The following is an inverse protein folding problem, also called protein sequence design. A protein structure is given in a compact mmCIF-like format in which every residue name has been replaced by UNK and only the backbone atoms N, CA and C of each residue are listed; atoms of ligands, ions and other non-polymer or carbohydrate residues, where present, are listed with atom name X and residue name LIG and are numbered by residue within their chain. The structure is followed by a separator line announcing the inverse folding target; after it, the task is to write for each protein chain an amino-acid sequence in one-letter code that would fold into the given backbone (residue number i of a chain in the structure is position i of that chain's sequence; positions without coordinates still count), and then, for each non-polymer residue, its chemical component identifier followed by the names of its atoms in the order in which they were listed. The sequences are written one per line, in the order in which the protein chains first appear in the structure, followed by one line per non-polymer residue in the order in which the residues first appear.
data_IF_059570551151
#
_entry.id   IF_059570551151
#
_cell.length_a   1.000
_cell.length_b   1.000
_cell.length_c   1.000
_cell.angle_alpha   90.00
_cell.angle_beta   90.00
_cell.angle_gamma   90.00
#
_symmetry.space_group_name_H-M   'P 1'
#
loop_
_entity.id
_entity.type
_entity.pdbx_description
1 polymer ?
#
# COMPACT_ATOMS: atom_id res chain seq x y z
N UNK A 1 -12.13 49.65 23.01
CA UNK A 1 -11.87 48.52 23.77
C UNK A 1 -12.64 47.79 23.24
N UNK A 2 -14.21 48.01 23.21
CA UNK A 2 -15.50 47.00 22.47
C UNK A 2 -14.68 46.19 21.01
N UNK A 3 -13.94 47.23 20.17
CA UNK A 3 -13.65 46.76 18.60
C UNK A 3 -12.40 45.84 18.95
N UNK A 4 -11.74 46.05 19.69
CA UNK A 4 -10.76 44.86 19.64
C UNK A 4 -11.62 43.40 20.33
N UNK A 5 -12.15 43.72 20.73
CA UNK A 5 -13.16 42.62 21.54
C UNK A 5 -13.93 41.74 20.48
N UNK A 6 -14.15 42.31 19.93
CA UNK A 6 -15.22 42.08 18.24
C UNK A 6 -14.24 41.46 17.05
N UNK A 7 -13.00 41.69 16.97
CA UNK A 7 -11.91 41.68 16.29
C UNK A 7 -11.21 40.28 16.71
N UNK A 8 -11.13 40.02 17.88
CA UNK A 8 -10.62 38.98 18.25
C UNK A 8 -11.19 37.69 18.65
N UNK A 9 -12.66 38.55 18.86
CA UNK A 9 -14.19 36.89 18.96
C UNK A 9 -14.11 36.53 17.36
N UNK A 10 -13.98 37.10 16.21
CA UNK A 10 -13.90 37.08 14.98
C UNK A 10 -12.75 36.20 14.34
N UNK A 11 -11.38 36.37 14.52
CA UNK A 11 -10.72 35.55 14.64
C UNK A 11 -10.20 34.11 15.35
N UNK A 12 -10.76 34.23 16.42
CA UNK A 12 -11.19 32.97 17.04
C UNK A 12 -12.33 32.36 16.51
N UNK A 13 -13.71 32.74 15.62
CA UNK A 13 -13.78 31.58 15.33
C UNK A 13 -13.53 31.28 13.77
N UNK A 14 -12.97 32.21 12.91
CA UNK A 14 -12.24 32.06 12.00
C UNK A 14 -10.95 30.74 12.58
N UNK A 15 -10.49 30.83 13.42
CA UNK A 15 -9.39 29.57 13.95
C UNK A 15 -10.17 28.10 14.34
N UNK A 16 -11.38 28.40 14.50
CA UNK A 16 -12.09 27.48 14.65
C UNK A 16 -12.67 26.50 13.74
N UNK A 17 -12.94 27.54 12.61
CA UNK A 17 -13.63 27.19 11.71
C UNK A 17 -12.57 26.12 10.39
N UNK A 18 -11.52 27.05 10.57
CA UNK A 18 -10.30 26.68 10.30
C UNK A 18 -10.02 25.29 10.71
N UNK A 19 -9.58 25.06 12.11
CA UNK A 19 -8.90 23.79 12.37
C UNK A 19 -10.29 22.60 12.05
N UNK A 20 -11.57 23.24 12.32
CA UNK A 20 -12.28 21.75 11.78
C UNK A 20 -12.39 21.82 10.09
N UNK A 21 -12.08 22.62 9.30
CA UNK A 21 -11.63 22.21 7.98
C UNK A 21 -10.20 20.95 7.90
N UNK A 22 -9.56 21.69 8.39
CA UNK A 22 -8.24 20.74 8.35
C UNK A 22 -8.71 19.39 9.14
N UNK A 23 -9.49 19.70 10.21
CA UNK A 23 -9.62 17.47 10.36
C UNK A 23 -10.58 17.14 9.65
N UNK A 24 -11.71 17.67 9.07
CA UNK A 24 -12.45 17.34 8.00
C UNK A 24 -11.38 16.65 6.77
N UNK A 25 -10.51 17.47 6.26
CA UNK A 25 -9.14 17.36 5.14
C UNK A 25 -8.49 15.77 5.83
N UNK A 26 -8.03 15.97 6.70
CA UNK A 26 -7.14 15.02 7.09
C UNK A 26 -8.44 13.47 7.58
N UNK A 27 -8.97 13.52 8.04
CA UNK A 27 -9.93 12.34 7.88
C UNK A 27 -10.27 11.69 6.37
N UNK A 28 -10.43 12.97 5.81
CA UNK A 28 -10.47 13.03 4.24
C UNK A 28 -9.73 11.91 3.33
N UNK A 29 -8.08 12.58 3.19
CA UNK A 29 -6.77 11.63 2.94
C UNK A 29 -6.82 10.99 4.01
N UNK A 30 -7.22 10.35 5.51
CA UNK A 30 -6.98 8.76 5.71
C UNK A 30 -8.41 8.00 4.85
N UNK A 31 -9.22 8.47 4.73
CA UNK A 31 -10.00 7.53 4.10
C UNK A 31 -9.67 6.69 2.70
N UNK A 32 -9.15 8.04 1.73
CA UNK A 32 -8.25 7.14 0.69
C UNK A 32 -6.94 6.77 0.85
N UNK A 33 -5.96 7.09 1.89
CA UNK A 33 -5.08 7.18 1.98
C UNK A 33 -4.39 5.46 1.88
N UNK A 34 -5.31 4.31 1.58
CA UNK A 34 -4.91 3.10 1.47
C UNK A 34 -5.17 2.38 -0.05
N UNK A 35 -5.26 2.53 -1.40
CA UNK A 35 -5.90 1.81 -1.99
C UNK A 35 -5.27 0.25 -2.20
N UNK A 36 -6.64 -0.52 -2.14
CA UNK A 36 -6.64 -1.68 -2.40
C UNK A 36 -7.38 -2.09 -3.92
N UNK A 37 -6.18 -2.17 -4.87
CA UNK A 37 -6.56 -2.48 -6.05
C UNK A 37 -6.74 -4.26 -6.26
N UNK A 38 -7.88 -4.41 -6.66
CA UNK A 38 -7.98 -6.32 -7.30
C UNK A 38 -7.05 -6.23 -8.76
N UNK A 39 -6.74 -7.58 -8.47
CA UNK A 39 -5.39 -7.90 -9.84
C UNK A 39 -6.56 -8.52 -10.92
N UNK A 40 -6.26 -8.57 -12.24
CA UNK A 40 -6.82 -10.09 -13.03
C UNK A 40 -6.20 -11.32 -12.32
N UNK A 41 -5.76 -11.47 -11.26
CA UNK A 41 -5.60 -13.11 -10.97
C UNK A 41 -6.78 -12.92 -9.98
N UNK A 42 -7.50 -14.13 -9.33
CA UNK A 42 -8.26 -14.27 -8.34
C UNK A 42 -7.81 -14.23 -7.29
N UNK A 43 -8.12 -13.96 -6.03
CA UNK A 43 -7.55 -13.71 -5.18
C UNK A 43 -6.50 -12.85 -4.32
N UNK A 44 -5.81 -11.95 -5.61
CA UNK A 44 -4.85 -11.25 -5.27
C UNK A 44 -5.26 -10.04 -5.42
N UNK A 45 -4.81 -9.02 -4.39
CA UNK A 45 -4.38 -7.40 -4.10
C UNK A 45 -3.02 -6.83 -4.50
N UNK A 46 -2.86 -5.36 -5.24
CA UNK A 46 -1.79 -4.50 -5.20
C UNK A 46 -2.43 -3.54 -4.36
N UNK A 47 -1.27 -3.61 -3.33
CA UNK A 47 -1.87 -1.80 -2.22
C UNK A 47 -0.48 -1.44 -2.58
N UNK A 48 -0.46 0.17 -3.41
CA UNK A 48 0.48 0.96 -3.53
C UNK A 48 0.82 1.77 -2.44
N UNK A 49 2.16 1.69 -2.15
CA UNK A 49 2.69 2.35 -1.02
C UNK A 49 3.20 3.70 -1.59
N UNK A 50 2.79 4.82 -1.56
CA UNK A 50 3.29 5.83 -2.43
C UNK A 50 2.60 7.46 -0.88
N UNK A 51 3.67 8.28 -1.21
CA UNK A 51 4.62 9.48 -0.07
C UNK A 51 4.77 8.99 1.07
N UNK A 52 4.76 9.57 2.46
CA UNK A 52 5.61 9.20 3.09
C UNK A 52 5.07 7.91 3.70
N UNK A 53 5.93 7.19 4.41
CA UNK A 53 6.00 6.26 4.96
C UNK A 53 6.23 6.32 6.57
N UNK A 54 5.30 6.27 7.26
CA UNK A 54 5.04 5.98 8.78
C UNK A 54 4.16 5.10 9.39
N UNK A 55 4.74 5.14 10.65
CA UNK A 55 3.88 3.82 11.24
C UNK A 55 2.63 3.91 11.21
N UNK A 56 1.61 5.42 11.36
CA UNK A 56 0.19 5.77 11.18
C UNK A 56 -0.28 5.14 10.44
N UNK A 57 0.38 5.03 8.81
CA UNK A 57 0.26 4.44 7.89
C UNK A 57 0.22 3.18 7.71
N UNK A 58 0.76 2.49 8.51
CA UNK A 58 0.75 1.10 8.23
C UNK A 58 -0.17 0.59 9.67
N UNK A 59 -0.42 1.30 11.21
CA UNK A 59 -1.75 1.18 11.40
C UNK A 59 -3.06 0.74 10.40
N UNK A 60 -2.98 1.83 9.30
CA UNK A 60 -4.48 1.47 8.41
C UNK A 60 -4.02 0.69 7.46
N UNK A 61 -3.46 0.06 7.15
CA UNK A 61 -2.87 -0.70 5.89
C UNK A 61 -3.07 -1.87 6.61
N UNK A 62 -2.84 -2.05 7.73
CA UNK A 62 -2.65 -3.99 8.07
C UNK A 62 -4.20 -4.24 8.40
N UNK A 63 -5.19 -3.60 9.31
CA UNK A 63 -6.18 -3.66 9.34
C UNK A 63 -7.18 -3.78 8.08
N UNK A 64 -6.78 -2.71 7.01
CA UNK A 64 -7.48 -2.84 6.09
C UNK A 64 -7.57 -3.63 4.94
N UNK A 65 -6.27 -4.13 5.01
CA UNK A 65 -6.05 -5.94 4.50
C UNK A 65 -6.57 -6.79 4.73
N UNK A 66 -6.65 -7.11 6.09
CA UNK A 66 -7.28 -8.24 6.94
C UNK A 66 -8.16 -8.22 7.14
N UNK A 67 -9.16 -6.94 7.02
CA UNK A 67 -10.80 -6.86 6.79
C UNK A 67 -11.11 -7.56 5.30
N UNK A 68 -10.41 -6.54 4.18
CA UNK A 68 -10.69 -7.45 2.51
C UNK A 68 -10.26 -8.87 2.99
N UNK A 69 -9.22 -9.51 3.12
CA UNK A 69 -9.17 -10.83 3.10
C UNK A 69 -10.16 -11.46 3.90
N UNK A 70 -11.03 -11.60 5.09
CA UNK A 70 -11.62 -12.20 5.74
C UNK A 70 -12.99 -12.41 5.55
N UNK A 71 -13.22 -11.43 4.15
CA UNK A 71 -14.22 -11.14 3.58
C UNK A 71 -14.57 -11.31 1.65
N UNK A 72 -13.23 -11.42 0.75
CA UNK A 72 -13.02 -11.50 -0.60
C UNK A 72 -12.48 -12.93 -0.95
N UNK A 73 -11.93 -14.07 -0.14
CA UNK A 73 -10.84 -15.21 -0.95
C UNK A 73 -10.12 -14.49 -1.56
N UNK A 74 -9.19 -13.67 -0.46
CA UNK A 74 -7.54 -13.03 -0.69
C UNK A 74 -7.15 -13.52 -0.30
N UNK A 75 -6.13 -14.04 -0.89
CA UNK A 75 -4.95 -15.65 -0.53
C UNK A 75 -3.35 -14.49 -1.40
N UNK A 76 -3.10 -13.50 -1.36
CA UNK A 76 -2.05 -13.15 -2.08
C UNK A 76 -2.56 -11.60 -2.08
N UNK A 77 -1.46 -10.81 -1.61
CA UNK A 77 -1.12 -9.40 -1.32
C UNK A 77 0.16 -8.62 -2.06
N UNK A 78 0.09 -7.85 -2.79
CA UNK A 78 1.46 -7.55 -3.25
C UNK A 78 1.24 -5.61 -3.05
N UNK A 79 2.34 -5.77 -2.23
CA UNK A 79 2.61 -4.47 -1.76
C UNK A 79 3.82 -3.68 -2.40
N UNK A 80 3.13 -2.26 -3.04
CA UNK A 80 4.28 -1.53 -4.34
C UNK A 80 4.96 -0.48 -3.54
N UNK A 81 6.66 -0.79 -3.37
CA UNK A 81 7.18 0.67 -3.32
C UNK A 81 7.60 1.03 -4.60
N UNK A 82 7.47 1.36 -5.68
CA UNK A 82 7.86 2.01 -6.38
C UNK A 82 7.59 3.04 -6.40
N UNK A 83 6.84 3.99 -5.63
CA UNK A 83 6.82 5.35 -5.56
C UNK A 83 7.47 5.73 -4.49
N UNK A 84 8.44 4.69 -3.29
CA UNK A 84 8.94 5.36 -2.54
C UNK A 84 10.20 5.48 -2.57
N UNK A 85 10.71 6.36 -2.12
CA UNK A 85 11.95 6.69 -2.03
C UNK A 85 12.53 6.75 -0.68
N UNK A 86 13.91 7.00 -0.52
CA UNK A 86 14.67 7.23 0.79
C UNK A 86 14.55 8.82 1.35
N UNK A 87 14.01 9.63 0.91
CA UNK A 87 13.43 10.66 1.22
C UNK A 87 11.88 10.33 2.29
N UNK A 88 11.02 9.59 1.67
CA UNK A 88 9.71 9.26 2.12
C UNK A 88 9.74 8.29 3.05
N UNK A 89 11.18 7.99 3.45
CA UNK A 89 11.35 7.13 5.05
C UNK A 89 12.37 7.70 6.17
N UNK A 90 11.49 7.78 7.06
CA UNK A 90 12.45 8.46 8.14
C UNK A 90 13.01 7.26 8.88
N UNK A 91 12.32 6.10 9.21
CA UNK A 91 13.57 4.87 10.04
C UNK A 91 13.32 3.61 9.42
N UNK A 92 14.39 3.55 9.31
CA UNK A 92 14.39 1.60 8.32
C UNK A 92 14.41 0.93 9.61
N UNK A 93 14.41 0.64 10.37
CA UNK A 93 14.39 -0.17 11.69
C UNK A 93 12.44 -0.04 11.92
N UNK A 94 12.27 1.23 11.30
CA UNK A 94 10.65 1.37 11.90
C UNK A 94 9.81 0.08 10.93
N UNK A 95 10.37 0.98 9.75
CA UNK A 95 9.79 0.58 8.27
C UNK A 95 10.35 -1.18 8.72
N UNK A 96 11.00 -1.43 9.47
CA UNK A 96 11.39 -3.35 8.91
C UNK A 96 10.27 -3.67 10.35
N UNK A 97 10.05 -3.25 11.33
CA UNK A 97 9.27 -3.84 12.39
C UNK A 97 8.12 -3.84 11.75
N UNK A 98 7.46 -2.72 11.05
CA UNK A 98 6.00 -3.02 10.70
C UNK A 98 5.81 -3.84 8.99
N UNK A 99 6.80 -3.68 8.51
CA UNK A 99 6.54 -4.98 7.19
C UNK A 99 6.63 -6.10 8.00
N UNK A 100 7.54 -6.27 8.66
CA UNK A 100 7.09 -8.11 9.62
C UNK A 100 5.81 -8.05 10.32
N UNK A 101 5.68 -7.12 11.03
CA UNK A 101 4.01 -7.18 11.22
C UNK A 101 2.68 -7.22 10.88
N UNK A 102 3.00 -6.61 9.62
CA UNK A 102 2.43 -7.05 8.47
C UNK A 102 2.23 -8.51 7.55
N UNK A 103 3.66 -8.80 6.96
CA UNK A 103 3.64 -10.47 6.99
C UNK A 103 3.22 -11.06 7.72
N UNK A 104 3.46 -10.96 8.85
CA UNK A 104 3.28 -12.05 9.93
C UNK A 104 1.68 -11.87 10.18
N UNK A 105 1.02 -11.22 10.18
CA UNK A 105 0.07 -11.02 10.33
C UNK A 105 -1.44 -11.51 9.25
N UNK A 106 -0.60 -10.95 8.16
CA UNK A 106 -1.37 -12.01 6.98
C UNK A 106 -1.01 -13.26 6.79
N UNK A 107 0.06 -13.82 6.70
CA UNK A 107 0.94 -15.26 7.14
C UNK A 107 -0.44 -15.51 8.17
N UNK A 108 -0.61 -15.30 9.22
CA UNK A 108 -1.35 -16.08 10.52
C UNK A 108 -2.96 -16.19 9.87
N UNK A 109 -3.08 -15.28 8.60
CA UNK A 109 -4.79 -15.71 8.14
C UNK A 109 -4.58 -16.34 6.80
N UNK A 110 -3.31 -16.78 6.43
CA UNK A 110 -3.13 -17.87 5.28
C UNK A 110 -3.40 -16.57 3.82
N UNK A 111 -2.62 -15.07 4.44
CA UNK A 111 -2.46 -14.58 2.79
C UNK A 111 -0.91 -14.13 2.80
N UNK A 112 -0.60 -14.86 1.55
CA UNK A 112 0.99 -14.52 1.00
C UNK A 112 1.45 -13.01 0.50
N UNK A 113 2.16 -12.70 1.44
CA UNK A 113 2.59 -11.23 0.98
C UNK A 113 3.69 -11.39 0.28
N UNK A 114 4.08 -10.80 -1.06
CA UNK A 114 4.99 -10.15 -1.63
C UNK A 114 5.38 -8.66 -1.79
N UNK A 115 6.57 -8.03 -2.16
CA UNK A 115 7.14 -6.94 -2.28
C UNK A 115 7.78 -6.70 -3.58
N UNK A 116 6.81 -5.55 -4.26
CA UNK A 116 7.87 -5.22 -5.57
C UNK A 116 8.09 -3.79 -5.70
N UNK A 117 8.69 -3.70 -6.44
CA UNK A 117 9.42 -1.93 -6.50
C UNK A 117 10.40 -1.52 -5.75
N UNK A 118 11.12 -2.40 -4.80
CA UNK A 118 11.92 -1.97 -4.22
C UNK A 118 12.74 -1.20 -5.14
N UNK A 119 13.88 -0.09 -4.82
CA UNK A 119 14.48 0.49 -5.59
C UNK A 119 15.92 0.12 -5.43
N UNK A 120 17.19 -0.19 -6.55
CA UNK A 120 18.38 -0.68 -5.77
C UNK A 120 19.02 -0.10 -4.40
N UNK A 121 19.29 1.17 -4.82
CA UNK A 121 19.76 1.96 -3.46
C UNK A 121 19.37 1.93 -1.89
N UNK A 122 17.93 1.87 -1.98
CA UNK A 122 17.39 1.44 -0.70
C UNK A 122 16.99 0.27 -0.66
N UNK A 123 17.52 -1.19 -1.44
CA UNK A 123 18.10 -2.36 -1.38
C UNK A 123 19.25 -2.24 -0.56
N UNK A 124 20.01 -1.40 -0.71
CA UNK A 124 21.63 -0.90 -0.38
C UNK A 124 21.98 -0.83 0.79
N UNK A 125 20.88 0.29 0.90
CA UNK A 125 20.40 0.68 2.61
C UNK A 125 19.55 -0.34 3.58
N UNK A 126 19.12 -0.87 2.96
CA UNK A 126 18.08 -1.93 4.03
C UNK A 126 19.28 -3.13 4.63
N UNK A 127 20.15 -3.62 3.61
CA UNK A 127 21.11 -4.13 4.24
C UNK A 127 22.17 -3.51 4.48
N UNK A 128 22.72 -3.09 4.46
CA UNK A 128 23.81 -1.39 5.51
C UNK A 128 23.31 -1.80 6.83
N UNK A 129 21.96 -1.34 6.93
CA UNK A 129 20.97 -1.06 8.15
C UNK A 129 21.34 -2.26 9.30
N UNK A 130 21.24 -3.26 8.45
CA UNK A 130 21.18 -5.02 9.34
C UNK A 130 20.32 -5.27 9.72
N UNK A 131 18.73 -4.74 8.97
CA UNK A 131 17.27 -5.37 9.72
C UNK A 131 17.37 -6.80 9.14
N UNK A 132 17.08 -7.40 10.06
CA UNK A 132 16.92 -9.29 10.09
C UNK A 132 15.95 -9.38 8.96
N UNK A 133 14.88 -8.51 8.73
CA UNK A 133 13.45 -8.83 8.01
C UNK A 133 13.39 -9.21 6.61
N UNK A 134 14.73 -8.92 5.73
CA UNK A 134 14.66 -8.54 4.14
C UNK A 134 14.83 -10.36 3.67
N UNK A 135 15.56 -11.33 4.94
CA UNK A 135 15.36 -13.05 4.29
C UNK A 135 13.97 -13.11 4.48
N UNK A 136 13.00 -12.98 5.13
CA UNK A 136 11.94 -13.51 4.96
C UNK A 136 10.88 -12.68 4.05
N UNK A 137 11.63 -11.70 3.12
CA UNK A 137 10.55 -11.49 2.47
C UNK A 137 10.52 -11.65 0.93
N UNK A 138 9.33 -12.30 0.38
CA UNK A 138 9.60 -12.84 -1.32
C UNK A 138 9.36 -11.20 -2.25
N UNK A 139 10.32 -10.75 -2.68
CA UNK A 139 10.51 -9.72 -3.77
C UNK A 139 10.61 -9.84 -4.51
N UNK A 140 10.06 -8.55 -5.85
CA UNK A 140 10.47 -9.36 -7.46
C UNK A 140 10.71 -7.55 -7.99
N UNK A 141 11.26 -7.53 -8.34
CA UNK A 141 11.46 -6.30 -9.24
C UNK A 141 10.50 -5.30 -9.44
N UNK A 142 9.54 -5.81 -10.29
CA UNK A 142 8.26 -5.93 -10.68
C UNK A 142 6.66 -6.26 -10.70
N UNK A 143 5.83 -5.73 -10.65
CA UNK A 143 4.46 -5.55 -10.19
C UNK A 143 4.35 -7.20 -11.03
N UNK A 144 4.90 -6.88 -12.66
CA UNK A 144 4.59 -7.94 -13.54
C UNK A 144 4.95 -9.16 -13.47
N UNK A 145 6.94 -9.32 -12.76
CA UNK A 145 7.25 -10.38 -12.14
C UNK A 145 6.61 -11.25 -11.54
N UNK A 146 6.25 -10.39 -10.02
CA UNK A 146 5.03 -10.80 -8.70
C UNK A 146 4.39 -11.52 -9.60
N UNK A 147 3.26 -11.00 -10.58
CA UNK A 147 2.03 -11.73 -11.40
C UNK A 147 2.39 -12.55 -11.81
N UNK A 148 3.60 -12.35 -12.91
CA UNK A 148 4.10 -13.94 -13.44
C UNK A 148 4.42 -15.40 -12.22
N UNK A 149 4.70 -14.62 -11.04
CA UNK A 149 4.98 -15.48 -10.18
C UNK A 149 4.06 -16.49 -9.44
N UNK A 150 3.14 -15.67 -9.20
CA UNK A 150 1.81 -16.05 -8.74
C UNK A 150 0.78 -16.85 -9.99
N UNK A 151 0.88 -16.06 -11.10
CA UNK A 151 -0.03 -16.94 -12.51
C UNK A 151 1.08 -18.74 -12.10
N UNK A 152 1.98 -18.71 -11.97
CA UNK A 152 2.91 -20.06 -12.03
C UNK A 152 2.36 -20.76 -10.76
N UNK A 153 2.28 -20.44 -9.63
CA UNK A 153 2.00 -20.85 -8.16
C UNK A 153 0.41 -21.31 -8.77
N UNK A 154 -0.44 -20.47 -9.06
CA UNK A 154 -2.12 -20.86 -9.42
C UNK A 154 -2.22 -21.48 -10.77
N UNK A 155 -1.20 -22.65 -11.23
CA UNK A 155 -1.22 -23.27 -12.36
C UNK A 155 -2.06 -22.20 -13.49
N UNK A 156 -1.68 -21.30 -13.74
CA UNK A 156 -2.38 -20.11 -14.79
C UNK A 156 -1.11 -19.67 -15.66
N UNK A 157 -1.93 -19.43 -17.08
CA UNK A 157 -0.94 -19.39 -18.34
C UNK A 157 -1.50 -18.14 -18.53
N UNK A 158 -0.70 -16.99 -19.37
CA UNK A 158 -1.29 -16.10 -20.62
C UNK A 158 -1.15 -16.99 -21.64
N UNK A 159 -2.41 -16.55 -22.53
CA UNK A 159 -2.33 -17.67 -24.03
C UNK A 159 -2.41 -16.28 -24.97
N UNK A 160 -2.06 -16.19 -25.95
CA UNK A 160 -2.18 -15.27 -26.93
C UNK A 160 -3.64 -15.40 -27.78
N UNK A 161 -4.81 -14.95 -27.55
CA UNK A 161 -6.25 -14.55 -28.15
C UNK A 161 -5.60 -14.92 -30.02
N UNK A 162 -5.75 -16.00 -30.47
CA UNK A 162 -5.94 -16.14 -32.02
C UNK A 162 -7.08 -15.34 -32.40
N UNK A 163 -6.78 -14.59 -33.29
CA UNK A 163 -7.65 -13.70 -33.76
C UNK A 163 -8.56 -14.34 -34.53
N UNK A 164 -9.56 -14.37 -34.69
CA UNK A 164 -10.63 -14.80 -34.60
C UNK A 164 -11.12 -14.14 -36.18
N UNK A 165 -10.31 -14.66 -37.30
CA UNK A 165 -10.23 -14.11 -38.91
C UNK A 165 -11.87 -14.78 -39.37
N UNK A 166 -12.88 -13.66 -39.02
CA UNK A 166 -14.59 -13.43 -39.04
C UNK A 166 -14.00 -14.15 -40.98
N UNK A 167 -14.60 -14.93 -41.08
CA UNK A 167 -15.18 -15.27 -42.22
C UNK A 167 -15.90 -14.56 -42.70
N UNK A 168 -15.57 -13.97 -43.92
CA UNK A 168 -16.88 -12.77 -44.63
C UNK A 168 -18.01 -13.51 -45.01
N UNK A 169 -17.94 -14.79 -44.91
CA UNK A 169 -18.79 -15.67 -45.85
C UNK A 169 -19.93 -16.88 -44.88
N UNK A 170 -20.58 -15.65 -43.93
CA UNK A 170 -21.99 -16.32 -42.89
C UNK A 170 -22.96 -15.70 -43.90
#
# INVERSE_FOLDING_TARGET
MAENTNELQLLKTQNMELAKRIEELENLVRTVSVPLIPSILPGVILVPLAGEISPERFDLIIPKILGHAGNKDIDSVILDFSAISMKEIGDLNILGHYLINLTSSLSIVGVQALVVGINPRFAQELVMSQVSFIKELKTFSTFKSALQFLMKEKGLTLVEKETELLSPYA
#
